data_IF_972332092962
#
_entry.id   IF_972332092962
#
_cell.length_a   1.000
_cell.length_b   1.000
_cell.length_c   1.000
_cell.angle_alpha   90.00
_cell.angle_beta   90.00
_cell.angle_gamma   90.00
#
_symmetry.space_group_name_H-M   'P 1'
#
loop_
_entity.id
_entity.type
_entity.pdbx_description
1 polymer ?
#
# COMPACT_ATOMS: atom_id res chain seq x y z
N UNK A 1 -12.53 41.64 63.18
CA UNK A 1 -13.45 40.16 62.96
C UNK A 1 -14.84 40.30 62.48
N UNK A 2 -15.51 41.32 63.35
CA UNK A 2 -16.99 41.04 62.39
C UNK A 2 -17.02 41.95 61.78
N UNK A 3 -16.15 42.82 60.85
CA UNK A 3 -16.77 43.79 59.58
C UNK A 3 -16.31 42.43 58.31
N UNK A 4 -15.27 42.04 58.45
CA UNK A 4 -15.04 40.98 57.51
C UNK A 4 -15.61 39.69 57.20
N UNK A 5 -16.13 39.07 58.64
CA UNK A 5 -17.15 38.14 58.22
C UNK A 5 -18.40 38.64 57.97
N UNK A 6 -18.85 39.69 57.62
CA UNK A 6 -19.87 40.33 56.97
C UNK A 6 -19.96 40.36 56.00
N UNK A 7 -19.19 40.69 55.09
CA UNK A 7 -18.55 40.16 53.44
C UNK A 7 -18.18 38.98 53.07
N UNK A 8 -17.98 38.39 54.08
CA UNK A 8 -16.89 36.84 53.90
C UNK A 8 -18.22 35.95 53.32
N UNK A 9 -19.56 35.97 54.20
CA UNK A 9 -20.30 35.23 54.06
C UNK A 9 -21.81 35.59 52.77
N UNK A 10 -21.58 36.60 52.19
CA UNK A 10 -22.31 36.47 50.88
C UNK A 10 -21.29 36.68 50.02
N UNK A 11 -20.33 36.38 49.49
CA UNK A 11 -19.43 36.13 48.87
C UNK A 11 -19.31 34.59 49.04
N UNK A 12 -18.93 34.05 49.65
CA UNK A 12 -19.32 32.69 49.64
C UNK A 12 -20.78 31.71 49.36
N UNK A 13 -21.83 32.43 49.72
CA UNK A 13 -22.92 32.32 48.94
C UNK A 13 -23.64 32.50 47.87
N UNK A 14 -22.77 33.36 47.29
CA UNK A 14 -22.91 33.75 45.12
C UNK A 14 -21.51 32.67 45.13
N UNK A 15 -20.74 31.90 45.48
CA UNK A 15 -19.98 31.43 45.21
C UNK A 15 -20.47 30.00 45.02
N UNK A 16 -21.09 29.56 46.03
CA UNK A 16 -21.81 28.57 46.36
C UNK A 16 -23.29 28.11 45.38
N UNK A 17 -23.90 29.61 44.98
CA UNK A 17 -25.30 29.41 44.09
C UNK A 17 -24.49 29.58 42.80
N UNK A 18 -23.58 29.97 42.49
CA UNK A 18 -22.64 29.91 40.91
C UNK A 18 -22.20 28.60 40.33
N UNK A 19 -21.42 27.74 41.55
CA UNK A 19 -20.99 26.36 41.69
C UNK A 19 -22.19 25.69 41.71
N UNK A 20 -23.46 25.94 42.47
CA UNK A 20 -24.88 25.00 42.12
C UNK A 20 -25.49 25.03 40.89
N UNK A 21 -25.39 26.52 40.55
CA UNK A 21 -25.66 26.97 39.02
C UNK A 21 -25.05 26.58 38.41
N UNK A 22 -23.80 26.32 38.47
CA UNK A 22 -23.01 25.94 37.08
C UNK A 22 -22.97 23.77 37.40
N UNK A 23 -23.43 23.18 38.27
CA UNK A 23 -23.55 21.79 38.78
C UNK A 23 -25.08 21.42 38.23
N UNK A 24 -25.84 22.10 38.29
CA UNK A 24 -27.59 22.09 37.86
C UNK A 24 -27.17 22.26 36.10
N UNK A 25 -26.48 22.91 35.79
CA UNK A 25 -26.45 23.22 34.71
C UNK A 25 -25.92 22.08 33.62
N UNK A 26 -24.54 21.73 34.35
CA UNK A 26 -23.87 20.33 33.36
C UNK A 26 -25.00 19.03 33.62
N UNK A 27 -25.59 19.02 34.91
CA UNK A 27 -26.13 18.12 35.10
C UNK A 27 -27.68 17.90 34.35
N UNK A 28 -28.24 18.98 34.35
CA UNK A 28 -29.62 18.85 34.19
C UNK A 28 -29.93 19.24 32.84
N UNK A 29 -28.54 19.78 32.37
CA UNK A 29 -28.50 20.45 30.65
C UNK A 29 -27.47 19.30 29.63
N UNK A 30 -27.41 18.27 29.97
CA UNK A 30 -26.29 17.32 29.32
C UNK A 30 -26.25 17.74 27.87
N UNK A 31 -27.35 17.43 27.31
CA UNK A 31 -27.45 17.87 25.79
C UNK A 31 -26.97 19.44 24.99
N UNK A 32 -27.30 20.38 25.64
CA UNK A 32 -26.57 21.56 25.57
C UNK A 32 -25.39 21.81 26.30
N UNK A 33 -24.93 21.54 27.02
CA UNK A 33 -23.42 21.12 27.08
C UNK A 33 -22.05 19.80 26.28
N UNK A 34 -22.85 19.25 25.90
CA UNK A 34 -22.23 18.62 24.76
C UNK A 34 -22.24 19.24 23.10
N UNK A 35 -23.24 19.76 23.05
CA UNK A 35 -23.46 21.03 21.48
C UNK A 35 -22.34 22.03 21.64
N UNK A 36 -22.51 22.23 23.17
CA UNK A 36 -21.57 23.82 23.00
C UNK A 36 -20.00 23.19 22.95
N UNK A 37 -19.74 21.90 23.52
CA UNK A 37 -18.58 21.31 23.43
C UNK A 37 -18.03 21.37 21.79
N UNK A 38 -19.17 20.65 20.99
CA UNK A 38 -18.72 20.06 19.91
C UNK A 38 -18.87 21.26 19.10
N UNK A 39 -19.59 22.61 19.21
CA UNK A 39 -19.26 23.93 18.21
C UNK A 39 -17.95 24.27 18.76
N UNK A 40 -17.56 24.25 19.61
CA UNK A 40 -16.32 24.61 19.67
C UNK A 40 -15.34 23.68 19.19
N UNK A 41 -15.37 22.48 19.43
CA UNK A 41 -14.54 21.63 18.87
C UNK A 41 -14.45 21.58 17.29
N UNK A 42 -16.06 21.42 17.00
CA UNK A 42 -15.73 21.82 15.72
C UNK A 42 -15.10 23.15 14.70
N UNK A 43 -15.28 24.46 15.58
CA UNK A 43 -15.03 25.36 14.92
C UNK A 43 -13.26 25.74 15.58
N UNK A 44 -12.91 24.97 16.29
CA UNK A 44 -11.34 24.87 16.18
C UNK A 44 -10.75 23.77 15.38
N UNK A 45 -11.46 22.54 14.63
CA UNK A 45 -10.93 21.39 13.89
C UNK A 45 -10.83 22.39 12.77
N UNK A 46 -11.77 23.65 12.03
CA UNK A 46 -12.11 24.10 10.88
C UNK A 46 -10.88 24.99 11.08
N UNK A 47 -10.26 25.82 11.82
CA UNK A 47 -9.15 27.08 12.57
C UNK A 47 -7.90 26.50 12.37
N UNK A 48 -7.78 24.51 11.97
CA UNK A 48 -6.56 24.08 11.97
C UNK A 48 -5.95 23.84 13.55
N UNK A 49 -6.71 24.46 14.44
CA UNK A 49 -6.36 24.17 15.78
C UNK A 49 -6.57 22.63 16.50
N UNK A 50 -5.74 21.45 16.00
CA UNK A 50 -6.78 19.83 15.98
C UNK A 50 -6.23 19.99 17.93
N UNK A 51 -5.64 20.27 18.13
CA UNK A 51 -5.28 20.13 19.89
C UNK A 51 -6.42 20.54 21.17
N UNK A 52 -6.60 21.83 20.61
CA UNK A 52 -8.52 22.56 21.08
C UNK A 52 -9.57 21.76 20.79
N UNK A 53 -9.52 21.77 19.58
CA UNK A 53 -10.59 20.29 18.89
C UNK A 53 -10.86 18.91 19.64
N UNK A 54 -9.47 18.53 19.93
CA UNK A 54 -9.64 17.20 20.61
C UNK A 54 -10.16 17.63 21.99
N UNK A 55 -9.78 18.87 22.46
CA UNK A 55 -9.98 18.73 24.13
C UNK A 55 -11.49 19.05 24.26
N UNK A 56 -12.15 19.52 23.32
CA UNK A 56 -13.43 19.76 23.35
C UNK A 56 -14.27 18.69 22.75
N UNK A 57 -14.02 18.01 21.71
CA UNK A 57 -14.44 16.60 21.46
C UNK A 57 -14.64 15.26 22.91
N UNK A 58 -13.68 15.67 23.37
CA UNK A 58 -13.04 14.55 24.29
C UNK A 58 -14.62 15.21 25.72
N UNK A 59 -14.12 16.43 26.12
CA UNK A 59 -15.37 16.96 27.09
C UNK A 59 -16.75 16.64 26.20
N UNK A 60 -17.01 16.85 25.31
CA UNK A 60 -18.57 16.14 24.67
C UNK A 60 -18.60 14.66 25.00
N UNK A 61 -17.60 13.96 24.59
CA UNK A 61 -17.88 12.20 24.60
C UNK A 61 -17.58 11.90 25.98
N UNK A 62 -17.55 13.47 27.04
CA UNK A 62 -17.26 12.54 28.15
C UNK A 62 -19.05 12.64 28.63
N UNK A 63 -20.30 13.67 28.39
CA UNK A 63 -21.36 13.87 28.18
C UNK A 63 -22.25 12.59 27.45
N UNK A 64 -21.81 12.31 25.81
CA UNK A 64 -22.59 11.94 25.08
C UNK A 64 -21.40 10.80 24.83
N UNK A 65 -20.75 9.38 25.59
CA UNK A 65 -20.26 8.48 25.37
C UNK A 65 -20.30 7.78 23.99
N UNK A 66 -21.97 7.16 24.17
CA UNK A 66 -21.92 6.60 22.63
C UNK A 66 -22.57 7.30 21.24
N UNK A 67 -22.05 8.39 21.46
CA UNK A 67 -22.24 9.37 20.43
C UNK A 67 -20.99 8.94 19.06
N UNK A 68 -21.66 8.34 17.82
CA UNK A 68 -20.75 7.46 16.78
C UNK A 68 -20.30 8.82 15.93
N UNK A 69 -20.95 9.80 16.09
CA UNK A 69 -20.67 10.64 15.28
C UNK A 69 -18.70 11.57 15.67
N UNK A 70 -19.53 12.15 17.25
CA UNK A 70 -18.44 12.75 17.96
C UNK A 70 -17.38 12.01 17.90
N UNK A 71 -17.46 10.51 18.37
CA UNK A 71 -16.23 9.56 18.26
C UNK A 71 -15.70 10.03 16.90
N UNK A 72 -16.00 9.94 15.34
CA UNK A 72 -15.36 9.69 14.23
C UNK A 72 -14.97 11.60 14.31
N UNK A 73 -15.62 12.46 15.20
CA UNK A 73 -15.06 13.86 14.43
C UNK A 73 -13.77 14.17 15.56
N UNK A 74 -13.51 13.18 16.86
CA UNK A 74 -12.31 13.46 17.69
C UNK A 74 -11.87 12.76 17.24
N UNK A 75 -11.63 11.15 16.29
CA UNK A 75 -10.73 10.71 15.49
C UNK A 75 -10.19 10.93 14.74
N UNK A 76 -10.97 11.88 13.77
CA UNK A 76 -10.55 12.62 12.81
C UNK A 76 -9.63 13.79 12.57
N UNK A 77 -9.81 14.57 13.95
CA UNK A 77 -9.21 15.39 14.80
C UNK A 77 -8.10 14.93 15.31
N UNK A 78 -7.69 13.72 15.71
CA UNK A 78 -6.43 13.14 16.18
C UNK A 78 -5.85 12.85 14.95
N UNK A 79 -6.04 12.33 13.67
CA UNK A 79 -5.58 11.87 12.23
C UNK A 79 -4.96 13.43 11.71
N UNK A 80 -5.45 14.84 11.94
CA UNK A 80 -4.90 16.31 11.51
C UNK A 80 -4.44 16.37 12.39
N UNK A 81 -3.47 15.73 13.54
CA UNK A 81 -2.94 16.45 14.38
C UNK A 81 -1.64 15.22 14.19
N UNK A 82 -1.67 14.36 13.58
CA UNK A 82 -0.51 13.51 13.35
C UNK A 82 -0.81 12.37 14.15
N UNK A 83 -2.06 11.90 15.22
CA UNK A 83 -1.71 10.65 15.90
C UNK A 83 -2.92 10.16 15.40
N UNK A 84 -2.36 8.96 14.51
CA UNK A 84 -3.35 7.82 14.24
C UNK A 84 -3.65 6.86 15.17
N UNK A 85 -2.75 6.36 15.56
CA UNK A 85 -2.89 5.14 17.35
C UNK A 85 -4.02 6.11 17.98
N UNK A 86 -4.09 7.09 18.78
CA UNK A 86 -5.51 7.50 19.14
C UNK A 86 -6.70 7.74 18.42
N UNK A 87 -6.44 7.69 17.28
CA UNK A 87 -7.80 8.09 15.90
C UNK A 87 -8.30 6.52 16.26
N UNK A 88 -7.46 5.42 15.82
CA UNK A 88 -7.83 4.00 15.81
C UNK A 88 -8.04 3.84 16.83
N UNK A 89 -8.00 4.08 18.12
CA UNK A 89 -8.31 3.59 19.22
C UNK A 89 -9.57 3.95 19.86
N UNK A 90 -9.55 5.27 19.59
CA UNK A 90 -11.04 6.55 19.63
C UNK A 90 -12.16 5.48 18.99
N UNK A 91 -12.13 4.91 17.79
CA UNK A 91 -12.85 4.34 16.78
C UNK A 91 -13.10 2.80 16.97
N UNK A 92 -12.20 2.05 17.58
CA UNK A 92 -11.97 0.94 18.28
C UNK A 92 -13.16 1.03 19.85
N UNK A 93 -12.69 1.81 20.62
CA UNK A 93 -13.71 1.81 21.46
C UNK A 93 -14.94 2.64 21.25
N UNK A 94 -15.12 3.32 20.80
CA UNK A 94 -16.69 3.51 20.39
C UNK A 94 -17.44 2.61 19.47
N UNK A 95 -16.78 1.45 18.84
CA UNK A 95 -17.58 0.07 18.10
C UNK A 95 -18.06 -0.93 19.60
N UNK A 96 -16.96 -0.87 20.23
CA UNK A 96 -17.09 -1.71 21.40
C UNK A 96 -18.80 -0.92 22.38
N UNK A 97 -18.83 -0.03 22.00
CA UNK A 97 -19.65 0.69 23.28
C UNK A 97 -21.13 0.90 21.87
N UNK A 98 -21.02 1.20 20.87
CA UNK A 98 -22.26 1.33 19.34
C UNK A 98 -21.79 0.45 17.92
N UNK A 99 -21.89 -0.87 18.57
CA UNK A 99 -21.51 -1.96 17.75
C UNK A 99 -22.23 -2.01 16.43
N UNK A 100 -23.84 -1.18 16.49
CA UNK A 100 -24.64 -1.34 15.53
C UNK A 100 -24.09 0.43 14.49
N UNK A 101 -23.48 0.70 14.90
CA UNK A 101 -23.58 2.28 14.08
C UNK A 101 -22.48 1.64 12.80
N UNK A 102 -22.91 1.98 11.73
CA UNK A 102 -22.01 1.48 10.24
C UNK A 102 -20.71 2.56 10.18
N UNK A 103 -20.98 3.18 10.37
CA UNK A 103 -20.38 4.93 10.01
C UNK A 103 -19.10 4.66 10.75
N UNK A 104 -19.35 4.33 12.13
CA UNK A 104 -17.67 4.10 13.13
C UNK A 104 -16.79 2.62 11.77
N UNK A 105 -17.51 2.00 11.16
CA UNK A 105 -16.47 1.07 10.74
C UNK A 105 -15.91 1.48 9.51
N UNK A 106 -16.53 2.12 8.88
CA UNK A 106 -16.48 3.04 7.78
C UNK A 106 -14.90 3.96 7.97
N UNK A 107 -15.52 5.04 9.34
CA UNK A 107 -14.65 5.81 9.66
C UNK A 107 -13.08 4.80 9.77
N UNK A 108 -12.95 4.01 10.32
CA UNK A 108 -12.08 3.19 11.17
C UNK A 108 -10.97 2.43 9.70
N UNK A 109 -12.25 1.94 9.19
CA UNK A 109 -11.22 1.58 7.55
C UNK A 109 -10.73 2.19 7.01
N UNK A 110 -11.45 3.88 7.09
CA UNK A 110 -10.89 4.76 5.77
C UNK A 110 -9.49 5.43 6.79
N UNK A 111 -9.44 5.12 8.21
CA UNK A 111 -8.08 5.41 9.21
C UNK A 111 -7.18 4.10 9.09
N UNK A 112 -7.20 2.39 8.62
CA UNK A 112 -6.58 1.84 8.01
C UNK A 112 -5.78 2.54 6.71
N UNK A 113 -6.81 2.07 5.63
CA UNK A 113 -6.37 2.84 4.68
C UNK A 113 -5.45 4.27 4.38
N UNK A 114 -5.68 5.19 5.04
CA UNK A 114 -5.27 6.30 5.34
C UNK A 114 -3.52 6.10 6.05
N UNK A 115 -3.34 4.93 6.65
CA UNK A 115 -1.77 4.14 7.37
C UNK A 115 -2.09 2.94 6.18
N UNK A 116 -1.67 2.68 4.99
CA UNK A 116 -1.66 1.89 4.20
C UNK A 116 -1.82 0.76 4.41
N UNK A 117 -2.82 0.04 5.85
CA UNK A 117 -2.78 -0.47 6.44
C UNK A 117 -4.12 -1.69 5.70
N UNK A 118 -4.10 -1.53 4.10
CA UNK A 118 -5.54 -2.55 3.67
C UNK A 118 -5.83 -3.60 3.82
N UNK A 119 -4.70 -4.92 4.81
CA UNK A 119 -5.26 -5.97 4.99
C UNK A 119 -6.05 -5.77 6.39
N UNK A 120 -5.27 -4.83 7.21
CA UNK A 120 -6.03 -4.86 8.70
C UNK A 120 -7.13 -4.36 8.38
N UNK A 121 -7.86 -3.10 7.57
CA UNK A 121 -9.26 -2.51 7.09
C UNK A 121 -9.56 -4.36 6.46
N UNK A 122 -9.54 -5.05 5.98
CA UNK A 122 -10.00 -5.81 5.01
C UNK A 122 -10.79 -6.64 6.31
N UNK A 123 -9.53 -7.03 7.36
CA UNK A 123 -9.44 -8.24 8.86
C UNK A 123 -10.46 -7.66 9.62
N UNK A 124 -10.84 -6.07 9.36
CA UNK A 124 -11.81 -5.65 10.77
C UNK A 124 -13.13 -5.69 10.06
N UNK A 125 -13.06 -5.26 8.76
CA UNK A 125 -14.55 -5.60 8.39
C UNK A 125 -14.93 -6.75 7.80
N UNK A 126 -14.36 -8.32 7.97
CA UNK A 126 -14.57 -9.52 8.28
C UNK A 126 -14.96 -10.08 9.25
N UNK A 127 -14.58 -8.94 10.46
CA UNK A 127 -14.88 -9.49 11.94
C UNK A 127 -16.72 -8.69 12.30
N UNK A 128 -17.14 -8.13 11.54
CA UNK A 128 -18.17 -7.83 11.54
C UNK A 128 -19.27 -8.77 12.18
N UNK A 129 -20.09 -8.98 13.49
CA UNK A 129 -20.66 -10.17 13.79
C UNK A 129 -22.37 -9.49 13.88
N UNK A 130 -22.79 -8.09 13.81
CA UNK A 130 -23.81 -7.66 13.22
C UNK A 130 -24.64 -7.85 12.07
N UNK A 131 -25.40 -8.59 11.78
CA UNK A 131 -26.00 -8.93 10.78
C UNK A 131 -26.41 -7.77 9.74
N UNK A 132 -26.93 -6.85 10.49
CA UNK A 132 -27.67 -5.57 9.83
C UNK A 132 -26.39 -4.55 9.65
N UNK A 133 -25.51 -4.35 10.39
CA UNK A 133 -24.58 -3.56 9.65
C UNK A 133 -23.43 -4.34 9.10
N UNK A 134 -23.24 -5.60 8.63
CA UNK A 134 -22.90 -6.34 7.88
C UNK A 134 -23.11 -6.03 6.35
N UNK A 135 -24.32 -6.11 6.41
CA UNK A 135 -25.35 -5.73 5.10
C UNK A 135 -24.94 -4.78 4.68
N UNK A 136 -25.32 -3.69 5.37
CA UNK A 136 -25.13 -2.31 5.07
C UNK A 136 -23.71 -1.90 4.52
N UNK A 137 -22.75 -2.47 5.62
CA UNK A 137 -21.24 -2.02 4.81
C UNK A 137 -20.80 -3.17 3.18
N UNK A 138 -21.31 -4.50 3.38
CA UNK A 138 -21.27 -5.38 2.48
C UNK A 138 -21.56 -4.42 1.05
N UNK A 139 -23.18 -3.49 0.98
CA UNK A 139 -23.48 -2.44 -0.07
C UNK A 139 -22.73 -1.37 -0.58
N UNK A 140 -21.76 -1.26 0.04
CA UNK A 140 -21.20 -0.11 0.07
C UNK A 140 -19.53 -0.32 -0.26
N UNK A 141 -19.03 -1.48 0.01
CA UNK A 141 -17.66 -1.81 -0.45
C UNK A 141 -17.65 -2.09 -1.67
N UNK A 142 -16.42 -2.01 -2.17
CA UNK A 142 -16.16 -2.71 -3.59
C UNK A 142 -16.14 -4.05 -3.79
N UNK A 143 -16.07 -4.20 -4.79
CA UNK A 143 -16.55 -5.73 -5.25
C UNK A 143 -14.77 -6.12 -5.78
N UNK A 144 -14.40 -7.62 -5.18
CA UNK A 144 -13.31 -7.91 -5.35
C UNK A 144 -12.42 -7.80 -6.74
N UNK A 145 -11.36 -7.52 -7.10
CA UNK A 145 -10.85 -7.67 -8.30
C UNK A 145 -10.72 -8.73 -8.76
N UNK A 146 -11.09 -9.26 -9.97
CA UNK A 146 -10.88 -10.26 -10.82
C UNK A 146 -9.17 -10.51 -11.05
N UNK A 147 -8.83 -11.43 -10.90
CA UNK A 147 -7.12 -11.71 -11.94
C UNK A 147 -7.16 -12.89 -12.63
N UNK A 148 -6.92 -12.32 -13.49
CA UNK A 148 -6.49 -13.05 -15.00
C UNK A 148 -5.15 -13.27 -15.68
N UNK A 149 -4.41 -14.87 -15.99
CA UNK A 149 -5.47 -16.15 -16.11
C UNK A 149 -5.62 -16.59 -14.13
N UNK A 150 -6.51 -17.57 -14.50
CA UNK A 150 -6.52 -17.91 -13.04
C UNK A 150 -5.35 -18.61 -12.33
N UNK A 151 -5.72 -19.19 -11.05
CA UNK A 151 -3.95 -19.35 -10.40
C UNK A 151 -4.11 -20.91 -10.87
N UNK A 152 -2.60 -21.05 -11.16
CA UNK A 152 -1.88 -22.52 -11.70
C UNK A 152 -0.59 -22.52 -12.09
N UNK A 153 -0.83 -23.63 -13.28
CA UNK A 153 0.84 -24.29 -13.77
C UNK A 153 0.64 -24.03 -14.83
N UNK A 154 1.83 -22.87 -15.58
CA UNK A 154 1.96 -22.57 -17.36
C UNK A 154 2.92 -23.15 -18.02
N UNK A 155 3.41 -23.48 -18.78
CA UNK A 155 4.53 -23.77 -19.09
C UNK A 155 4.93 -22.74 -20.34
N UNK A 156 4.11 -21.03 -20.09
CA UNK A 156 4.87 -20.18 -20.77
C UNK A 156 5.21 -19.13 -19.70
N UNK A 157 5.60 -17.85 -20.77
CA UNK A 157 5.23 -16.71 -19.73
C UNK A 157 3.92 -16.08 -19.75
N UNK A 158 3.44 -15.62 -18.59
CA UNK A 158 2.25 -14.77 -18.70
C UNK A 158 2.23 -13.85 -18.12
N UNK A 159 0.85 -13.13 -18.89
CA UNK A 159 0.82 -11.56 -18.35
C UNK A 159 -0.61 -11.94 -17.26
N UNK A 160 -0.32 -11.39 -16.16
CA UNK A 160 -1.81 -11.47 -15.30
C UNK A 160 -2.35 -10.37 -14.96
N UNK A 161 -3.04 -9.83 -15.48
CA UNK A 161 -4.29 -8.88 -15.24
C UNK A 161 -5.07 -9.15 -14.34
N UNK A 162 -5.38 -7.40 -13.51
CA UNK A 162 -6.52 -7.41 -12.53
C UNK A 162 -7.21 -5.88 -12.66
N UNK A 163 -8.61 -7.00 -12.52
CA UNK A 163 -9.76 -6.11 -13.31
C UNK A 163 -10.42 -5.75 -11.86
N UNK A 164 -10.61 -4.74 -11.42
CA UNK A 164 -11.29 -4.02 -10.54
C UNK A 164 -12.92 -3.00 -11.06
N UNK A 165 -14.13 -3.36 -10.43
CA UNK A 165 -15.22 -2.69 -10.71
C UNK A 165 -14.98 -1.09 -10.45
N UNK A 166 -15.16 -0.21 -8.88
CA UNK A 166 -15.15 0.33 -8.51
C UNK A 166 -13.61 0.96 -7.99
N UNK A 167 -13.12 1.78 -7.60
CA UNK A 167 -12.29 2.52 -6.76
C UNK A 167 -10.30 2.45 -7.46
N UNK A 168 -9.69 2.15 -6.25
CA UNK A 168 -8.35 2.18 -7.24
C UNK A 168 -8.24 0.40 -6.51
N UNK A 169 -7.36 -0.07 -7.46
CA UNK A 169 -6.97 -1.40 -7.03
C UNK A 169 -5.58 -1.71 -6.87
N UNK A 170 -4.81 -2.42 -5.72
CA UNK A 170 -3.74 -2.21 -5.27
C UNK A 170 -3.37 -3.79 -5.32
N UNK A 171 -2.23 -3.49 -5.94
CA UNK A 171 -1.68 -5.42 -5.66
C UNK A 171 -0.35 -5.98 -6.15
N UNK A 172 0.39 -6.24 -4.76
CA UNK A 172 1.67 -6.76 -4.88
C UNK A 172 2.16 -8.11 -5.41
N UNK A 173 3.04 -8.06 -6.24
CA UNK A 173 3.65 -10.20 -6.44
C UNK A 173 4.70 -10.18 -5.48
N UNK A 174 4.77 -11.32 -4.63
CA UNK A 174 6.15 -12.05 -4.44
C UNK A 174 6.34 -10.88 -2.76
N UNK A 175 5.72 -10.26 -2.52
CA UNK A 175 5.89 -9.34 -1.46
C UNK A 175 4.55 -9.15 -0.45
N UNK A 176 4.99 -8.59 0.64
CA UNK A 176 4.05 -8.92 1.72
C UNK A 176 3.40 -7.50 1.73
N UNK A 177 2.09 -7.40 1.61
CA UNK A 177 1.35 -6.27 1.77
C UNK A 177 1.28 -5.85 3.51
N UNK A 178 1.67 -4.45 3.44
CA UNK A 178 1.07 -3.21 3.40
C UNK A 178 1.14 -2.72 1.52
N UNK A 179 0.22 -2.24 0.95
CA UNK A 179 0.70 -1.22 0.20
C UNK A 179 1.13 0.14 -0.07
N UNK A 180 2.33 0.22 -0.22
CA UNK A 180 2.78 1.89 -0.33
C UNK A 180 1.55 2.24 -1.98
N UNK A 181 2.36 3.35 -1.74
CA UNK A 181 1.37 4.02 -3.00
C UNK A 181 2.49 3.40 -4.85
N UNK A 182 3.20 2.37 -4.32
CA UNK A 182 3.97 2.32 -5.81
C UNK A 182 3.04 0.79 -5.83
N UNK A 183 2.12 0.32 -4.91
CA UNK A 183 1.40 -1.05 -5.29
C UNK A 183 -0.06 -0.89 -6.02
N UNK A 184 -0.39 0.48 -6.31
CA UNK A 184 -1.50 0.20 -7.02
C UNK A 184 -1.01 -0.47 -8.37
N UNK A 185 -2.10 -0.85 -8.79
CA UNK A 185 -2.33 -1.74 -10.21
C UNK A 185 -2.33 -0.84 -11.16
N UNK A 186 -1.01 -0.50 -12.23
CA UNK A 186 -1.55 0.21 -13.36
C UNK A 186 -1.20 -0.43 -14.59
N UNK A 187 -0.86 -2.24 -14.73
CA UNK A 187 -0.80 -2.69 -15.77
C UNK A 187 -0.68 -4.07 -15.87
N UNK A 188 -0.61 -5.01 -16.75
CA UNK A 188 -0.05 -6.10 -16.31
C UNK A 188 1.14 -6.40 -15.55
N UNK A 189 1.23 -7.69 -15.10
CA UNK A 189 2.20 -8.17 -14.62
C UNK A 189 2.82 -9.11 -14.82
N UNK A 190 4.26 -9.27 -15.58
CA UNK A 190 4.76 -10.30 -16.52
C UNK A 190 5.05 -11.56 -15.46
N UNK A 191 4.95 -12.62 -15.25
CA UNK A 191 5.22 -13.45 -14.78
C UNK A 191 6.18 -14.49 -15.73
N UNK A 192 7.47 -14.35 -15.27
CA UNK A 192 8.59 -15.54 -15.95
C UNK A 192 8.65 -16.54 -14.70
N UNK A 193 9.77 -17.74 -15.22
CA UNK A 193 10.10 -19.13 -14.49
C UNK A 193 9.94 -19.07 -13.14
N UNK A 194 9.39 -19.71 -12.55
CA UNK A 194 9.24 -19.99 -11.07
C UNK A 194 7.79 -19.50 -10.41
N UNK A 195 8.18 -19.93 -9.33
CA UNK A 195 6.35 -19.51 -8.03
C UNK A 195 6.23 -18.04 -7.97
N UNK A 196 5.12 -17.98 -8.50
CA UNK A 196 4.91 -16.35 -7.96
C UNK A 196 3.38 -16.63 -7.03
N UNK A 197 3.51 -15.16 -6.12
CA UNK A 197 1.78 -14.79 -5.69
C UNK A 197 1.59 -14.11 -5.82
N UNK A 198 0.47 -12.98 -5.96
CA UNK A 198 -0.05 -12.36 -6.03
C UNK A 198 -1.22 -12.01 -5.10
N UNK A 199 -1.13 -11.31 -4.67
CA UNK A 199 -2.42 -10.67 -3.42
C UNK A 199 -3.29 -9.10 -3.98
N UNK A 200 -4.24 -9.27 -4.20
CA UNK A 200 -5.01 -7.75 -4.91
C UNK A 200 -6.44 -7.59 -4.01
N UNK A 201 -6.77 -6.09 -3.80
CA UNK A 201 -7.82 -6.00 -3.48
C UNK A 201 -8.06 -4.41 -3.62
N UNK A 202 -9.39 -3.72 -3.64
CA UNK A 202 -10.20 -2.70 -4.20
C UNK A 202 -10.17 -2.05 -3.20
N UNK A 203 -10.34 -0.41 -3.59
CA UNK A 203 -10.30 0.43 -2.04
C UNK A 203 -11.39 1.48 -3.29
N UNK A 204 -12.51 1.91 -2.31
CA UNK A 204 -13.13 2.87 -3.16
C UNK A 204 -12.71 4.18 -2.30
N UNK A 205 -13.86 5.40 -2.94
CA UNK A 205 -13.77 6.27 -2.52
C UNK A 205 -13.89 7.17 -0.97
N UNK A 206 -14.78 5.96 -0.52
CA UNK A 206 -15.51 6.13 1.08
C UNK A 206 -14.03 5.24 2.31
N UNK A 207 -13.34 4.87 1.35
CA UNK A 207 -12.47 3.85 2.40
C UNK A 207 -12.65 2.94 2.87
N UNK A 208 -13.77 2.32 2.09
CA UNK A 208 -13.90 0.72 2.26
C UNK A 208 -13.12 0.17 1.58
N UNK A 209 -12.76 -0.94 1.84
CA UNK A 209 -12.01 -2.46 0.90
C UNK A 209 -12.66 -3.46 0.68
N UNK A 210 -12.43 -3.82 -0.80
CA UNK A 210 -13.13 -4.89 -0.88
C UNK A 210 -12.38 -6.55 -0.04
N UNK A 211 -13.01 -7.24 -0.33
CA UNK A 211 -12.10 -8.43 -0.18
C UNK A 211 -10.88 -8.45 -0.71
N UNK A 212 -9.96 -9.59 -0.37
CA UNK A 212 -8.60 -9.37 -0.31
C UNK A 212 -8.40 -10.91 -1.65
N UNK A 213 -7.88 -10.82 -2.85
CA UNK A 213 -8.00 -11.89 -3.56
C UNK A 213 -6.40 -12.35 -3.59
N UNK A 214 -6.09 -13.54 -4.00
CA UNK A 214 -4.82 -14.48 -3.65
C UNK A 214 -4.64 -15.01 -4.83
N UNK A 215 -3.56 -15.21 -5.55
CA UNK A 215 -3.27 -15.87 -6.79
C UNK A 215 -2.39 -16.34 -6.57
N UNK A 216 -2.06 -17.88 -7.09
CA UNK A 216 -0.42 -18.41 -6.69
C UNK A 216 -0.77 -18.86 -8.56
N UNK A 217 1.03 -18.96 -8.67
CA UNK A 217 0.94 -19.17 -10.27
C UNK A 217 2.80 -20.00 -10.07
N UNK A 218 2.87 -21.10 -10.97
CA UNK A 218 4.14 -21.29 -11.06
C UNK A 218 4.27 -21.77 -13.16
N UNK A 219 5.05 -20.95 -12.54
CA UNK A 219 5.02 -20.55 -14.50
C UNK A 219 6.84 -21.72 -14.59
N UNK A 220 6.36 -22.78 -15.74
CA UNK A 220 7.38 -23.66 -16.06
C UNK A 220 8.17 -23.23 -17.14
N UNK A 221 9.36 -23.40 -17.03
CA UNK A 221 10.08 -23.04 -18.18
C UNK A 221 10.14 -24.06 -19.17
N UNK A 222 9.95 -23.64 -20.13
CA UNK A 222 9.55 -24.44 -21.41
C UNK A 222 11.83 -24.75 -21.70
N UNK A 223 11.72 -25.95 -21.45
CA UNK A 223 13.23 -26.09 -21.61
C UNK A 223 13.77 -26.34 -23.15
N UNK A 224 14.42 -25.78 -23.61
CA UNK A 224 14.52 -25.67 -25.36
C UNK A 224 16.30 -25.57 -25.65
N UNK A 225 16.62 -26.84 -26.58
CA UNK A 225 18.33 -26.65 -26.80
C UNK A 225 17.78 -24.87 -27.60
N UNK A 226 18.80 -24.43 -27.01
CA UNK A 226 19.10 -22.91 -27.77
C UNK A 226 20.66 -22.88 -28.24
N UNK A 227 21.21 -22.43 -29.65
CA UNK A 227 21.82 -21.79 -30.15
C UNK A 227 22.18 -20.88 -30.49
N UNK A 228 23.31 -19.88 -29.78
CA UNK A 228 23.52 -18.58 -30.16
C UNK A 228 24.22 -18.13 -31.12
N UNK A 229 23.99 -17.17 -31.46
CA UNK A 229 23.99 -16.85 -32.94
C UNK A 229 25.76 -16.17 -32.97
N UNK A 230 25.84 -15.51 -31.52
CA UNK A 230 27.34 -14.64 -31.38
C UNK A 230 28.50 -16.12 -30.99
N UNK A 231 29.29 -16.14 -31.80
CA UNK A 231 30.70 -17.28 -31.62
C UNK A 231 31.37 -16.87 -30.13
N UNK A 232 31.29 -14.84 -29.69
CA UNK A 232 31.74 -15.15 -28.23
C UNK A 232 31.14 -15.55 -27.81
N UNK A 233 30.05 -15.10 -27.54
CA UNK A 233 29.30 -15.41 -26.54
C UNK A 233 28.71 -16.87 -26.19
N UNK A 234 28.90 -17.52 -27.36
CA UNK A 234 28.58 -19.40 -27.22
C UNK A 234 29.88 -19.58 -26.52
N UNK A 235 31.11 -19.36 -27.17
CA UNK A 235 32.28 -19.88 -26.12
C UNK A 235 32.27 -19.54 -24.84
N UNK A 236 32.09 -18.25 -24.71
CA UNK A 236 32.28 -17.67 -23.31
C UNK A 236 31.14 -19.03 -22.25
N UNK A 237 29.70 -18.33 -23.18
CA UNK A 237 28.76 -19.07 -21.75
C UNK A 237 29.40 -20.76 -21.18
N UNK A 238 29.77 -21.46 -22.50
CA UNK A 238 29.98 -22.78 -22.27
C UNK A 238 30.79 -22.89 -21.28
N UNK A 239 32.22 -22.19 -21.52
CA UNK A 239 32.97 -21.91 -20.67
C UNK A 239 32.29 -21.81 -18.86
N UNK A 240 31.55 -20.59 -19.08
CA UNK A 240 30.90 -20.44 -17.83
C UNK A 240 29.99 -21.65 -17.09
N UNK A 241 29.76 -22.55 -18.15
CA UNK A 241 29.01 -23.43 -17.59
C UNK A 241 29.88 -24.59 -17.72
N UNK A 242 30.93 -24.77 -17.89
CA UNK A 242 31.47 -26.39 -17.88
C UNK A 242 31.30 -27.16 -18.92
N UNK A 243 31.07 -26.64 -20.48
CA UNK A 243 30.59 -27.37 -21.10
C UNK A 243 31.46 -27.14 -22.64
N UNK A 244 30.88 -28.38 -23.02
CA UNK A 244 32.03 -28.94 -24.02
C UNK A 244 31.74 -27.82 -25.62
N UNK A 245 32.77 -27.76 -26.50
CA UNK A 245 32.05 -27.19 -28.08
C UNK A 245 31.37 -28.34 -28.61
N UNK A 246 30.09 -27.37 -29.06
CA UNK A 246 29.23 -28.42 -29.63
C UNK A 246 28.16 -29.60 -28.58
N UNK A 247 28.20 -29.08 -26.84
CA UNK A 247 27.09 -29.64 -26.67
C UNK A 247 25.83 -28.78 -26.51
N UNK A 248 24.85 -29.48 -26.26
CA UNK A 248 23.52 -28.32 -26.27
C UNK A 248 23.68 -27.41 -25.11
N UNK A 249 23.00 -26.34 -25.89
CA UNK A 249 22.55 -25.15 -24.74
C UNK A 249 21.11 -25.49 -24.13
N UNK A 250 20.82 -24.77 -23.18
CA UNK A 250 18.83 -25.14 -23.30
C UNK A 250 19.14 -23.80 -22.06
N UNK A 251 17.84 -23.29 -22.57
CA UNK A 251 17.34 -22.48 -21.72
C UNK A 251 17.45 -21.89 -20.66
N UNK A 252 16.92 -22.79 -19.83
CA UNK A 252 17.17 -23.38 -18.16
C UNK A 252 18.27 -22.77 -17.76
N UNK A 253 19.54 -23.23 -18.70
CA UNK A 253 20.86 -23.03 -18.22
C UNK A 253 21.17 -21.45 -18.40
N UNK A 254 20.79 -20.80 -19.56
CA UNK A 254 21.29 -19.47 -19.34
C UNK A 254 20.53 -18.74 -18.69
N UNK A 255 18.87 -19.07 -18.13
CA UNK A 255 18.46 -18.39 -17.52
C UNK A 255 18.84 -18.17 -16.24
N UNK A 256 19.51 -19.14 -15.11
CA UNK A 256 20.40 -19.09 -14.45
C UNK A 256 21.59 -18.37 -14.07
N UNK A 257 21.80 -17.96 -15.22
CA UNK A 257 23.09 -17.04 -15.33
C UNK A 257 22.28 -15.28 -15.01
N UNK A 258 23.29 -15.29 -13.67
CA UNK A 258 22.52 -13.84 -13.30
C UNK A 258 23.77 -12.18 -13.50
N UNK A 259 25.27 -13.25 -14.10
CA UNK A 259 26.18 -12.06 -13.97
C UNK A 259 26.85 -12.57 -15.32
N UNK A 260 27.20 -11.48 -16.45
CA UNK A 260 27.98 -12.03 -17.74
C UNK A 260 29.18 -10.58 -18.15
N UNK A 261 30.55 -10.93 -18.28
CA UNK A 261 31.11 -10.16 -18.45
C UNK A 261 31.87 -10.27 -19.65
N UNK A 262 31.05 -9.68 -20.88
CA UNK A 262 31.42 -9.89 -22.09
C UNK A 262 32.43 -8.85 -22.87
N UNK A 263 33.47 -7.93 -22.41
CA UNK A 263 33.93 -7.63 -22.21
C UNK A 263 35.43 -7.55 -23.28
N UNK A 264 34.95 -7.28 -24.83
CA UNK A 264 35.77 -7.27 -26.04
C UNK A 264 35.65 -9.11 -26.54
N UNK A 265 34.57 -9.51 -26.09
CA UNK A 265 34.16 -10.58 -26.29
C UNK A 265 33.08 -11.41 -27.82
N UNK A 266 32.23 -10.49 -27.67
CA UNK A 266 31.01 -10.50 -28.38
C UNK A 266 30.88 -9.57 -29.59
N UNK A 267 30.61 -9.80 -30.45
CA UNK A 267 30.39 -8.81 -31.49
C UNK A 267 28.80 -8.45 -31.78
N UNK A 268 27.63 -8.96 -30.97
CA UNK A 268 26.58 -8.80 -30.87
C UNK A 268 25.76 -9.51 -29.75
N UNK A 269 24.99 -8.43 -29.25
CA UNK A 269 23.86 -8.53 -28.05
C UNK A 269 22.61 -9.14 -28.46
N UNK A 270 22.44 -9.75 -29.77
CA UNK A 270 20.99 -10.31 -30.56
C UNK A 270 20.60 -11.53 -29.66
N UNK A 271 21.82 -12.25 -28.84
CA UNK A 271 21.41 -13.57 -28.29
C UNK A 271 20.98 -13.26 -26.53
N UNK A 272 21.02 -12.42 -26.09
CA UNK A 272 20.84 -11.53 -24.89
C UNK A 272 19.54 -11.74 -24.00
N UNK A 273 18.19 -11.48 -24.84
CA UNK A 273 16.77 -12.32 -24.36
C UNK A 273 17.14 -13.48 -24.05
N UNK A 274 17.81 -14.34 -24.03
CA UNK A 274 17.66 -16.05 -23.80
C UNK A 274 18.27 -15.76 -22.12
N UNK A 275 18.90 -14.76 -21.45
CA UNK A 275 19.63 -14.76 -20.55
C UNK A 275 18.24 -13.58 -19.37
N UNK A 276 17.01 -14.19 -19.35
CA UNK A 276 16.01 -13.72 -18.30
C UNK A 276 16.40 -13.15 -16.91
N UNK A 277 17.28 -14.03 -16.83
CA UNK A 277 17.84 -13.72 -14.57
C UNK A 277 19.02 -13.00 -14.56
N UNK A 278 19.64 -12.49 -15.91
CA UNK A 278 20.50 -11.47 -16.02
C UNK A 278 20.42 -10.36 -15.37
N UNK A 279 21.08 -9.99 -13.92
CA UNK A 279 21.50 -9.06 -13.59
C UNK A 279 21.87 -8.06 -13.38
N UNK A 280 23.25 -8.45 -13.78
CA UNK A 280 24.48 -7.72 -14.02
C UNK A 280 25.60 -8.19 -15.22
N UNK A 281 25.81 -6.81 -16.29
CA UNK A 281 26.12 -6.66 -17.52
C UNK A 281 27.06 -6.04 -17.64
N UNK A 282 28.58 -6.52 -17.95
CA UNK A 282 29.77 -6.00 -18.13
C UNK A 282 30.30 -5.85 -19.54
N UNK A 283 29.72 -4.67 -20.22
CA UNK A 283 30.38 -4.43 -21.76
C UNK A 283 31.55 -3.66 -21.92
N UNK A 284 32.97 -3.38 -21.30
CA UNK A 284 33.80 -2.47 -20.86
C UNK A 284 34.37 -3.25 -21.61
N UNK A 285 34.91 -1.65 -22.22
CA UNK A 285 35.79 -1.62 -23.84
C UNK A 285 35.22 -1.94 -25.14
N UNK A 286 34.04 -2.82 -25.01
CA UNK A 286 33.45 -2.96 -26.02
C UNK A 286 33.27 -1.68 -27.56
N UNK A 287 33.15 -2.39 -28.59
CA UNK A 287 32.52 -1.19 -29.32
C UNK A 287 31.49 -0.46 -29.89
N UNK A 288 31.83 0.50 -30.24
CA UNK A 288 30.37 1.22 -30.12
C UNK A 288 29.28 1.01 -31.32
N UNK A 289 29.50 -0.06 -31.96
CA UNK A 289 28.23 -0.55 -33.10
C UNK A 289 27.16 -1.25 -32.56
N UNK A 290 27.09 -1.71 -31.11
CA UNK A 290 26.78 -2.65 -30.49
C UNK A 290 25.10 -2.01 -30.44
N UNK A 291 24.12 -2.46 -30.92
CA UNK A 291 22.62 -2.20 -30.92
C UNK A 291 22.15 -2.42 -28.75
N UNK A 292 22.02 -1.62 -28.44
CA UNK A 292 21.95 -1.72 -26.95
C UNK A 292 20.73 -1.52 -26.78
N UNK A 293 19.61 -1.56 -27.29
CA UNK A 293 17.89 -1.92 -27.49
C UNK A 293 17.65 -3.24 -26.99
N UNK A 294 18.32 -4.23 -27.75
CA UNK A 294 18.09 -5.49 -26.82
C UNK A 294 17.86 -5.16 -25.28
N UNK A 295 18.72 -4.43 -24.48
CA UNK A 295 19.12 -4.57 -23.12
C UNK A 295 17.33 -3.95 -22.60
N UNK A 296 16.63 -3.51 -23.30
CA UNK A 296 15.12 -3.41 -22.92
C UNK A 296 14.16 -4.53 -22.61
N UNK A 297 14.81 -5.73 -23.44
CA UNK A 297 13.90 -7.12 -23.36
C UNK A 297 14.54 -7.66 -21.94
N UNK A 298 15.40 -7.16 -20.91
CA UNK A 298 16.15 -7.84 -19.40
C UNK A 298 15.43 -7.35 -18.67
N UNK A 299 14.33 -8.29 -18.20
CA UNK A 299 13.30 -7.42 -17.08
C UNK A 299 13.70 -7.50 -15.85
N UNK A 300 15.06 -7.80 -15.41
CA UNK A 300 15.79 -8.44 -14.30
C UNK A 300 17.14 -7.76 -14.25
N UNK A 301 17.40 -6.99 -15.15
CA UNK A 301 18.87 -6.02 -15.45
C UNK A 301 18.87 -4.90 -14.28
N UNK A 302 19.82 -4.64 -13.03
CA UNK A 302 19.97 -3.94 -12.35
C UNK A 302 21.40 -3.20 -12.78
N UNK A 303 22.52 -3.66 -13.24
CA UNK A 303 23.37 -3.08 -13.50
C UNK A 303 24.29 -3.01 -14.59
N UNK A 304 24.94 -2.19 -15.29
CA UNK A 304 25.67 -2.55 -16.22
C UNK A 304 27.13 -1.33 -16.38
N UNK A 305 27.54 -2.06 -17.06
CA UNK A 305 29.13 -1.42 -16.78
C UNK A 305 29.62 -1.20 -18.29
N UNK A 306 29.13 0.45 -18.57
CA UNK A 306 29.73 0.92 -20.33
C UNK A 306 31.07 1.24 -19.95
N UNK A 307 31.87 1.27 -19.13
CA UNK A 307 33.24 1.68 -18.57
C UNK A 307 34.09 1.70 -19.84
N UNK A 308 34.75 2.53 -20.57
CA UNK A 308 35.25 2.75 -21.61
C UNK A 308 35.15 2.35 -22.95
N UNK A 309 33.56 2.16 -22.84
CA UNK A 309 32.85 2.25 -24.36
C UNK A 309 32.87 3.79 -24.86
N UNK A 310 32.70 3.87 -26.18
CA UNK A 310 32.15 4.86 -26.55
C UNK A 310 30.85 4.66 -27.47
N UNK A 311 29.66 6.00 -26.67
CA UNK A 311 28.28 5.57 -27.25
C UNK A 311 28.01 5.92 -27.86
N UNK A 312 27.31 5.65 -29.24
CA UNK A 312 26.24 6.88 -30.08
C UNK A 312 25.39 7.59 -29.50
N UNK A 313 24.91 8.56 -29.91
CA UNK A 313 23.29 9.17 -29.67
C UNK A 313 22.27 8.65 -29.64
N UNK A 314 22.14 6.95 -30.28
CA UNK A 314 21.33 6.80 -30.23
C UNK A 314 21.15 5.49 -28.82
N UNK A 315 22.53 4.82 -28.64
CA UNK A 315 22.31 3.99 -27.19
C UNK A 315 22.46 5.13 -25.95
N UNK A 316 22.93 6.33 -26.11
CA UNK A 316 22.45 6.94 -24.69
C UNK A 316 20.81 7.35 -24.97
N UNK A 317 20.45 6.92 -25.76
CA UNK A 317 18.75 7.46 -25.72
C UNK A 317 18.22 5.99 -25.58
N UNK A 318 18.77 5.27 -26.03
CA UNK A 318 18.50 3.62 -24.83
C UNK A 318 18.36 3.12 -23.72
N UNK A 319 19.88 3.90 -22.91
CA UNK A 319 20.00 3.27 -21.85
C UNK A 319 19.40 4.53 -21.12
N UNK A 320 19.01 5.43 -21.42
CA UNK A 320 18.11 6.76 -20.56
C UNK A 320 16.34 6.00 -20.74
N UNK A 321 16.18 5.31 -21.36
CA UNK A 321 14.52 4.56 -21.52
C UNK A 321 14.40 2.96 -20.67
N UNK A 322 15.68 2.51 -20.45
CA UNK A 322 15.82 1.35 -19.49
C UNK A 322 15.15 1.88 -17.91
N UNK A 323 13.92 0.29 -17.37
CA UNK A 323 13.73 1.05 -16.61
C UNK A 323 14.12 1.25 -15.20
#
# INVERSE_FOLDING_TARGET
MKHTLKILIPILLILALLIGACWFFLIARRDLTESVFTYWGNHFYNNGRYGRAITCYKLAMHFAPKDAELAIWLSNAYKRSGNYTKAEYTLVNAITQSPDAADLYIALSKTYVEQDKLLDAETMLGRITNDAVRTQIDALRPAAPVIEPESGTYTEYIDVTITGTEGTVYAVCNSDFPAEETDIYTGPISLTAGESKIVALSVAENGLVSDAVYAGYTVGSVVEPVTLADAGLDSYVRELLGKTAGSTLMTDELWAIEELDLSDTVASLEDLPYFTGLRTLSLHHSSASMDLSVLAQLPTLRTLDLSGCTLSSAAMSTIVSLP
#
